data_IF_251745576097
#
_entry.id   IF_251745576097
#
_cell.length_a   1.000
_cell.length_b   1.000
_cell.length_c   1.000
_cell.angle_alpha   90.00
_cell.angle_beta   90.00
_cell.angle_gamma   90.00
#
_symmetry.space_group_name_H-M   'P 1'
#
loop_
_entity.id
_entity.type
_entity.pdbx_description
1 polymer ?
#
# COMPACT_ATOMS: atom_id res chain seq x y z
N UNK A 1 -1.56 0.72 17.28
CA UNK A 1 -1.14 0.67 15.85
C UNK A 1 -2.42 0.47 15.05
N UNK A 2 -2.49 1.56 13.63
CA UNK A 2 -3.20 0.84 12.60
C UNK A 2 -2.53 0.36 11.80
N UNK A 3 -3.64 -1.38 11.58
CA UNK A 3 -3.12 -2.20 10.73
C UNK A 3 -4.11 -2.61 9.56
N UNK A 4 -4.76 -2.08 8.39
CA UNK A 4 -5.74 -3.04 7.96
C UNK A 4 -5.09 -4.28 6.86
N UNK A 5 -5.64 -4.61 6.89
CA UNK A 5 -5.55 -6.08 6.34
C UNK A 5 -6.45 -5.83 4.68
N UNK A 6 -5.95 -5.94 3.72
CA UNK A 6 -5.76 -6.38 2.19
C UNK A 6 -6.93 -7.29 2.46
N UNK A 7 -8.05 -7.07 1.37
CA UNK A 7 -9.30 -8.04 1.19
C UNK A 7 -8.58 -8.90 0.53
N UNK A 8 -8.96 -10.45 0.89
CA UNK A 8 -7.66 -11.21 0.12
C UNK A 8 -8.58 -11.38 -1.33
N UNK A 9 -9.76 -10.95 -1.44
CA UNK A 9 -9.86 -10.61 -3.46
C UNK A 9 -8.82 -9.79 -3.59
N UNK A 10 -8.26 -8.75 -3.21
CA UNK A 10 -6.98 -7.30 -4.25
C UNK A 10 -5.63 -8.32 -4.18
N UNK A 11 -5.43 -9.45 -3.07
CA UNK A 11 -4.24 -9.92 -3.02
C UNK A 11 -3.74 -10.14 -4.14
N UNK A 12 -4.30 -10.80 -5.19
CA UNK A 12 -4.13 -11.36 -6.54
C UNK A 12 -3.39 -9.99 -7.09
N UNK A 13 -3.82 -8.51 -6.80
CA UNK A 13 -2.96 -7.33 -7.83
C UNK A 13 -1.75 -6.70 -7.10
N UNK A 14 -0.98 -7.69 -6.08
CA UNK A 14 -0.45 -6.98 -5.94
C UNK A 14 1.29 -8.19 -6.28
N UNK A 15 0.65 -9.03 -6.75
CA UNK A 15 1.86 -9.82 -7.45
C UNK A 15 1.83 -11.40 -6.72
N UNK A 16 1.84 -12.32 -6.89
CA UNK A 16 2.77 -13.34 -6.68
C UNK A 16 3.89 -13.78 -5.73
N UNK A 17 4.83 -12.61 -5.36
CA UNK A 17 5.80 -12.18 -4.42
C UNK A 17 5.50 -11.67 -3.37
N UNK A 18 4.30 -12.26 -2.66
CA UNK A 18 4.03 -11.48 -1.23
C UNK A 18 5.59 -12.27 -0.34
N UNK A 19 6.41 -11.66 -0.68
CA UNK A 19 7.86 -12.54 0.03
C UNK A 19 7.93 -10.89 1.09
N UNK A 20 8.42 -11.47 2.16
CA UNK A 20 8.76 -10.83 3.29
C UNK A 20 9.66 -9.60 2.98
N UNK A 21 8.57 -8.59 2.96
CA UNK A 21 9.31 -6.63 2.64
C UNK A 21 8.62 -5.82 2.18
N UNK A 22 8.60 -4.90 2.65
CA UNK A 22 7.63 -3.31 2.47
C UNK A 22 7.66 -3.18 0.71
N UNK A 23 6.42 -2.80 0.80
CA UNK A 23 6.46 -2.34 -0.79
C UNK A 23 5.62 -0.92 -0.56
N UNK A 24 5.44 -0.53 -1.59
CA UNK A 24 4.37 1.13 -1.77
C UNK A 24 3.26 0.45 -2.85
N UNK A 25 2.07 1.07 -2.41
CA UNK A 25 0.36 0.77 -3.30
C UNK A 25 -0.26 2.07 -2.93
N UNK A 26 -1.40 2.08 -4.39
CA UNK A 26 -2.17 3.29 -4.32
C UNK A 26 -3.31 2.28 -3.73
N UNK A 27 -4.31 2.79 -3.27
CA UNK A 27 -5.34 2.11 -1.88
C UNK A 27 -7.06 3.26 -3.01
N UNK A 28 -7.50 2.83 -3.47
CA UNK A 28 -8.82 3.44 -4.04
C UNK A 28 -10.07 3.16 -2.91
N UNK A 29 -10.29 3.90 -2.67
CA UNK A 29 -11.90 3.92 -1.93
C UNK A 29 -13.45 3.72 -2.76
N UNK A 30 -14.08 2.81 -1.57
CA UNK A 30 -15.32 3.10 -2.49
C UNK A 30 -16.32 4.50 -2.43
N UNK A 31 -15.79 5.54 -1.86
CA UNK A 31 -16.04 6.51 -1.74
C UNK A 31 -15.61 7.60 -2.93
N UNK A 32 -14.47 7.16 -4.03
CA UNK A 32 -13.67 7.57 -4.85
C UNK A 32 -12.55 8.35 -4.20
N UNK A 33 -12.19 8.48 -2.79
CA UNK A 33 -10.98 8.78 -2.84
C UNK A 33 -9.62 7.82 -2.46
N UNK A 34 -8.72 8.52 -3.54
CA UNK A 34 -7.38 7.81 -3.60
C UNK A 34 -6.27 8.21 -2.87
N UNK A 35 -5.70 6.92 -2.20
CA UNK A 35 -4.51 7.07 -1.17
C UNK A 35 -3.30 6.61 -2.10
N UNK A 36 -1.95 7.27 -2.17
CA UNK A 36 -1.38 6.44 -2.77
C UNK A 36 0.15 6.55 -1.99
N UNK A 37 0.85 5.64 -2.06
CA UNK A 37 2.75 5.86 -1.30
C UNK A 37 2.20 5.02 0.25
N UNK A 38 1.00 4.52 -0.03
CA UNK A 38 1.10 3.18 1.64
C UNK A 38 1.81 2.17 1.58
N UNK A 39 2.21 1.53 2.85
CA UNK A 39 3.38 1.05 3.38
C UNK A 39 2.63 -0.46 3.55
N UNK A 40 2.22 -1.62 2.44
CA UNK A 40 2.16 -2.63 3.03
C UNK A 40 3.80 -3.61 3.50
N UNK A 41 3.03 -4.17 4.31
CA UNK A 41 4.20 -5.13 5.72
C UNK A 41 3.44 -6.65 5.84
N UNK A 42 4.33 -7.32 5.23
CA UNK A 42 4.08 -9.11 5.23
C UNK A 42 2.84 -9.57 4.33
N UNK A 43 3.19 -8.37 2.80
CA UNK A 43 2.86 -8.89 1.88
C UNK A 43 0.64 -8.76 2.14
N UNK A 44 0.73 -8.12 3.78
CA UNK A 44 -1.28 -8.26 3.44
C UNK A 44 -1.69 -7.14 4.50
N UNK A 45 -0.63 -6.45 4.85
CA UNK A 45 -0.95 -5.25 5.77
C UNK A 45 -0.83 -4.01 5.59
N UNK A 46 -1.76 -3.43 5.35
CA UNK A 46 -1.28 -1.37 5.23
C UNK A 46 -1.16 -1.19 6.79
N UNK A 47 -0.21 -0.28 6.68
CA UNK A 47 0.63 0.22 8.17
C UNK A 47 0.62 1.57 8.14
N UNK A 48 0.87 1.98 7.20
CA UNK A 48 1.30 3.79 7.08
C UNK A 48 1.59 3.86 5.58
N UNK A 49 2.16 5.30 5.77
CA UNK A 49 2.35 6.19 4.74
C UNK A 49 4.02 6.07 4.64
N UNK A 50 4.55 6.18 3.48
CA UNK A 50 6.20 5.92 2.72
C UNK A 50 6.86 7.36 3.90
N UNK A 51 5.90 8.31 4.41
CA UNK A 51 6.62 9.58 5.18
C UNK A 51 6.67 8.97 6.29
N UNK A 52 5.55 8.57 6.84
CA UNK A 52 5.63 8.00 8.39
C UNK A 52 6.86 7.58 8.88
N UNK A 53 6.75 7.40 10.15
CA UNK A 53 8.01 7.00 10.97
C UNK A 53 7.95 5.25 10.89
N UNK A 54 8.97 4.72 10.45
CA UNK A 54 8.85 3.45 10.00
C UNK A 54 7.73 2.68 9.42
N UNK A 55 7.26 3.68 8.35
CA UNK A 55 5.88 3.35 7.08
C UNK A 55 4.69 3.00 7.87
N UNK A 56 4.46 3.32 9.93
CA UNK A 56 3.77 3.42 10.12
C UNK A 56 3.25 4.33 10.81
N UNK A 57 1.90 4.75 10.77
CA UNK A 57 1.12 6.08 10.99
C UNK A 57 -0.45 5.49 10.58
N UNK A 58 -1.16 6.89 11.27
CA UNK A 58 -2.98 6.98 11.11
C UNK A 58 -3.36 6.73 9.59
N UNK A 59 -4.42 5.61 9.76
CA UNK A 59 -4.96 5.51 8.17
C UNK A 59 -6.13 6.10 8.69
N UNK A 60 -6.96 6.74 7.69
CA UNK A 60 -8.45 7.24 7.97
C UNK A 60 -9.17 6.69 7.21
N UNK A 61 -9.28 5.16 6.74
CA UNK A 61 -10.31 4.56 6.20
C UNK A 61 -9.66 2.66 6.92
N UNK A 62 -10.96 1.84 6.60
CA UNK A 62 -10.70 0.19 7.04
C UNK A 62 -10.67 -0.37 5.99
N UNK A 63 -10.51 -1.59 5.85
CA UNK A 63 -10.55 -2.85 5.28
C UNK A 63 -12.00 -2.23 4.13
N UNK A 64 -12.79 -2.51 5.01
CA UNK A 64 -14.17 -2.57 4.30
C UNK A 64 -14.39 -1.37 2.87
N UNK A 65 -13.49 -0.21 3.35
CA UNK A 65 -13.67 0.72 2.51
C UNK A 65 -12.53 0.87 1.02
N UNK A 66 -11.59 -0.28 1.53
CA UNK A 66 -11.11 -0.64 -0.08
C UNK A 66 -12.07 -1.13 -1.05
N UNK A 67 -11.94 -0.30 -2.40
CA UNK A 67 -12.59 -0.90 -3.52
C UNK A 67 -11.59 -1.26 -4.42
N UNK A 68 -10.19 -0.60 -4.46
CA UNK A 68 -9.09 -0.92 -5.67
C UNK A 68 -7.70 -0.82 -4.68
N UNK A 69 -6.79 -1.83 -5.19
CA UNK A 69 -5.32 -2.00 -4.94
C UNK A 69 -4.41 -2.06 -6.11
N UNK A 70 -3.54 -1.28 -6.11
CA UNK A 70 -2.25 -1.14 -7.10
C UNK A 70 -0.79 -0.58 -6.56
N UNK A 71 -0.21 -2.22 -6.83
CA UNK A 71 1.02 -2.30 -6.16
C UNK A 71 1.66 -1.20 -7.07
N UNK A 72 3.01 -0.36 -6.51
CA UNK A 72 3.87 0.63 -6.99
C UNK A 72 4.95 -0.47 -7.58
N UNK A 73 4.98 -0.82 -9.11
CA UNK A 73 6.43 -1.27 -9.44
C UNK A 73 7.60 -0.25 -9.24
N UNK A 74 8.43 -0.15 -8.23
CA UNK A 74 9.75 0.36 -7.56
C UNK A 74 10.52 1.05 -9.01
N UNK A 75 10.10 2.13 -9.31
CA UNK A 75 10.35 2.31 -10.67
C UNK A 75 11.73 3.49 -9.86
N UNK A 76 13.11 2.69 -9.77
CA UNK A 76 13.97 3.59 -9.39
C UNK A 76 14.32 4.39 -10.93
N UNK A 77 13.54 5.54 -11.01
CA UNK A 77 13.88 6.64 -11.51
C UNK A 77 14.99 7.32 -11.33
N UNK A 78 16.13 6.67 -11.67
CA UNK A 78 17.54 7.39 -11.74
C UNK A 78 17.57 8.90 -12.10
N UNK A 79 17.32 10.06 -11.21
CA UNK A 79 17.53 11.10 -11.73
C UNK A 79 19.09 10.96 -11.94
N UNK A 80 18.98 11.24 -13.54
CA UNK A 80 20.15 11.43 -14.63
C UNK A 80 20.00 13.22 -13.90
N UNK A 81 21.11 13.70 -12.92
CA UNK A 81 21.84 14.73 -12.83
C UNK A 81 22.21 15.09 -14.05
N UNK A 82 21.89 15.96 -14.84
CA UNK A 82 22.50 16.99 -15.98
C UNK A 82 23.19 17.72 -15.40
#
# INVERSE_FOLDING_TARGET
MARIEIPYYLTPKLGVEMNAGHYLVSVELRDGRLFTNLVVKEGRFITGRRDDPNGEGTLLFTSMDICDIQRHAFVYGRALTS
#
